data_IF_673889875921
#
_entry.id   IF_673889875921
#
_cell.length_a   1.000
_cell.length_b   1.000
_cell.length_c   1.000
_cell.angle_alpha   90.00
_cell.angle_beta   90.00
_cell.angle_gamma   90.00
#
_symmetry.space_group_name_H-M   'P 1'
#
loop_
_entity.id
_entity.type
_entity.pdbx_description
1 polymer ?
#
# COMPACT_ATOMS: atom_id res chain seq x y z
N UNK A 1 -5.89 -0.57 22.14
CA UNK A 1 -5.96 -0.85 20.66
C UNK A 1 -7.45 -0.91 20.26
N UNK A 2 -7.80 0.10 19.12
CA UNK A 2 -8.43 0.50 19.07
C UNK A 2 -9.46 -1.26 18.07
N UNK A 3 -10.72 -1.61 18.18
CA UNK A 3 -11.26 -3.05 17.80
C UNK A 3 -11.00 -2.57 16.14
N UNK A 4 -11.20 -3.72 15.68
CA UNK A 4 -11.04 -3.69 14.05
C UNK A 4 -12.19 -3.63 13.56
N UNK A 5 -13.68 -3.45 14.21
CA UNK A 5 -14.62 -2.52 13.74
C UNK A 5 -14.72 -1.22 14.38
N UNK A 6 -13.85 -0.72 14.91
CA UNK A 6 -13.73 1.02 15.19
C UNK A 6 -13.44 1.47 13.79
N UNK A 7 -14.72 2.96 13.22
CA UNK A 7 -14.52 3.56 12.22
C UNK A 7 -13.14 4.68 12.86
N UNK A 8 -12.33 4.56 11.95
CA UNK A 8 -11.43 5.72 12.03
C UNK A 8 -11.71 6.56 11.55
N UNK A 9 -13.16 7.25 11.63
CA UNK A 9 -13.60 8.63 11.41
C UNK A 9 -13.17 9.92 11.58
N UNK A 10 -11.55 9.45 11.98
CA UNK A 10 -10.90 11.11 12.75
C UNK A 10 -10.53 12.00 11.63
N UNK A 11 -10.09 13.42 12.09
CA UNK A 11 -9.96 14.11 11.02
C UNK A 11 -8.42 14.18 10.56
N UNK A 12 -8.10 13.94 8.73
CA UNK A 12 -6.67 13.68 8.84
C UNK A 12 -5.37 14.04 9.60
N UNK A 13 -4.80 13.32 10.29
CA UNK A 13 -3.78 13.72 10.84
C UNK A 13 -4.37 13.32 12.57
N UNK A 14 -5.09 12.67 13.08
CA UNK A 14 -5.84 12.48 13.97
C UNK A 14 -5.82 10.99 14.18
N UNK A 15 -5.65 9.86 15.07
CA UNK A 15 -6.14 9.06 15.33
C UNK A 15 -5.27 7.89 14.29
N UNK A 16 -5.42 6.90 13.60
CA UNK A 16 -5.01 5.95 12.52
C UNK A 16 -3.79 6.89 12.00
N UNK A 17 -3.88 7.90 11.38
CA UNK A 17 -3.27 8.50 10.23
C UNK A 17 -2.36 9.51 10.72
N UNK A 18 -2.34 9.51 12.42
CA UNK A 18 -1.22 10.06 12.92
C UNK A 18 0.28 9.93 12.08
N UNK A 19 1.46 10.55 12.15
CA UNK A 19 2.55 10.03 11.95
C UNK A 19 3.68 9.11 12.50
N UNK A 20 3.40 9.10 13.86
CA UNK A 20 4.08 8.17 14.94
C UNK A 20 3.32 6.69 14.79
N UNK A 21 1.67 6.55 14.35
CA UNK A 21 1.25 5.48 14.45
C UNK A 21 1.42 4.87 13.19
N UNK A 22 1.45 5.29 12.16
CA UNK A 22 2.07 5.03 10.70
C UNK A 22 3.35 4.89 10.83
N UNK A 23 4.81 5.70 11.43
CA UNK A 23 5.41 4.42 11.50
C UNK A 23 5.75 3.25 12.71
N UNK A 24 4.90 3.32 13.55
CA UNK A 24 5.07 1.67 14.10
C UNK A 24 4.06 1.01 13.53
N UNK A 25 3.02 1.42 12.33
CA UNK A 25 2.78 0.18 11.75
C UNK A 25 3.14 -0.30 10.44
N UNK A 26 4.31 0.25 9.81
CA UNK A 26 5.38 0.02 8.47
C UNK A 26 6.65 -0.73 10.10
N UNK A 27 6.90 -0.54 10.77
CA UNK A 27 7.84 -1.20 11.54
C UNK A 27 7.39 -2.71 11.76
N UNK A 28 5.92 -2.77 12.44
CA UNK A 28 4.95 -4.13 12.95
C UNK A 28 4.81 -4.82 11.69
N UNK A 29 4.81 -4.16 10.13
CA UNK A 29 4.47 -4.85 9.24
C UNK A 29 5.90 -5.60 9.09
N UNK A 30 7.21 -4.93 8.64
CA UNK A 30 8.27 -5.24 8.33
C UNK A 30 8.73 -6.20 9.25
N UNK A 31 8.58 -6.08 10.90
CA UNK A 31 9.01 -7.14 11.63
C UNK A 31 8.45 -8.23 11.40
N UNK A 32 7.11 -8.55 11.11
CA UNK A 32 6.07 -9.73 10.83
C UNK A 32 6.81 -10.36 9.13
N UNK A 33 6.75 -9.42 8.30
CA UNK A 33 7.04 -10.16 7.23
C UNK A 33 8.68 -10.26 6.83
N UNK A 34 9.33 -9.90 8.16
CA UNK A 34 11.06 -10.45 7.77
C UNK A 34 10.62 -12.11 8.85
N UNK A 35 9.73 -12.34 9.70
CA UNK A 35 10.12 -13.13 10.22
C UNK A 35 9.31 -14.47 9.26
N UNK A 36 8.06 -14.51 8.32
CA UNK A 36 7.62 -14.92 7.51
C UNK A 36 8.43 -15.70 6.40
N UNK A 37 9.60 -14.47 6.31
CA UNK A 37 10.70 -15.01 4.62
C UNK A 37 11.42 -15.67 5.53
N UNK A 38 12.10 -15.03 6.58
CA UNK A 38 12.85 -16.20 7.01
C UNK A 38 12.63 -17.63 7.24
N UNK A 39 11.26 -17.96 7.34
CA UNK A 39 10.74 -19.40 7.11
C UNK A 39 10.57 -19.97 6.10
N UNK A 40 11.33 -19.13 4.41
CA UNK A 40 11.23 -19.69 3.26
C UNK A 40 9.92 -19.60 2.12
N UNK A 41 8.98 -18.42 3.19
CA UNK A 41 7.78 -18.43 2.67
C UNK A 41 7.76 -17.18 2.22
N UNK A 42 7.61 -16.47 0.81
CA UNK A 42 7.20 -14.70 0.28
C UNK A 42 6.33 -14.23 1.33
N UNK A 43 6.71 -12.60 1.38
CA UNK A 43 5.29 -12.02 1.89
C UNK A 43 4.89 -10.98 1.00
N UNK A 44 3.41 -10.63 1.24
CA UNK A 44 2.94 -9.66 0.37
C UNK A 44 2.67 -8.43 1.44
N UNK A 45 2.98 -7.22 1.03
CA UNK A 45 2.08 -6.03 2.34
C UNK A 45 1.58 -5.00 1.20
N UNK A 46 0.53 -5.56 1.50
CA UNK A 46 -0.77 -4.46 1.15
C UNK A 46 -0.90 -3.24 1.95
N UNK A 47 -0.22 -2.10 1.93
CA UNK A 47 -0.43 -0.52 1.79
C UNK A 47 -0.30 0.16 0.98
N UNK A 48 -0.86 1.82 1.62
CA UNK A 48 -0.50 2.83 0.66
C UNK A 48 0.91 3.10 0.06
N UNK A 49 2.26 2.69 1.39
CA UNK A 49 3.27 3.67 1.23
C UNK A 49 3.59 4.78 0.75
N UNK A 50 2.82 5.58 0.62
CA UNK A 50 2.71 7.03 0.18
C UNK A 50 3.91 7.98 0.27
N UNK A 51 5.16 7.99 0.63
CA UNK A 51 5.95 8.53 0.43
C UNK A 51 7.11 7.70 -0.07
N UNK A 52 8.17 8.36 -0.68
CA UNK A 52 9.59 7.77 -1.19
C UNK A 52 10.21 7.56 -0.18
N UNK A 53 10.35 8.36 0.36
CA UNK A 53 11.40 8.06 1.97
C UNK A 53 11.18 6.74 3.01
N UNK A 54 9.70 6.40 3.18
CA UNK A 54 9.32 4.80 3.59
C UNK A 54 9.24 3.95 2.78
N UNK A 55 9.21 3.96 1.23
CA UNK A 55 9.51 3.03 0.31
C UNK A 55 11.09 2.59 0.96
N UNK A 56 11.58 3.68 0.29
CA UNK A 56 13.21 3.13 0.40
C UNK A 56 13.48 2.61 1.96
N UNK A 57 13.41 3.30 3.17
CA UNK A 57 13.86 2.85 4.51
C UNK A 57 12.97 1.33 4.48
N UNK A 58 11.96 0.47 4.19
CA UNK A 58 11.36 -0.30 3.67
C UNK A 58 12.83 -1.46 3.11
N UNK A 59 13.10 -0.82 1.76
CA UNK A 59 13.56 -1.21 0.77
C UNK A 59 14.91 -1.76 1.20
N UNK A 60 15.72 -0.86 2.05
CA UNK A 60 16.91 -1.01 2.93
C UNK A 60 17.15 -1.96 4.32
N UNK A 61 15.63 -1.94 4.86
CA UNK A 61 15.23 -2.94 6.11
C UNK A 61 15.95 -4.06 5.31
N UNK A 62 14.85 -4.54 4.36
CA UNK A 62 14.97 -6.09 4.33
C UNK A 62 15.98 -6.10 3.19
N UNK A 63 17.27 -5.59 2.14
CA UNK A 63 18.22 -5.48 1.80
C UNK A 63 19.17 -6.03 2.91
N UNK A 64 19.45 -5.17 4.16
CA UNK A 64 20.43 -5.78 5.22
C UNK A 64 20.39 -6.95 5.80
N UNK A 65 19.08 -7.43 5.59
CA UNK A 65 18.56 -9.15 5.84
C UNK A 65 18.27 -9.99 4.55
N UNK A 66 19.46 -9.57 3.51
CA UNK A 66 19.47 -10.24 2.46
C UNK A 66 18.50 -10.65 1.61
N UNK A 67 17.32 -10.10 1.70
CA UNK A 67 15.75 -10.07 0.90
C UNK A 67 15.75 -9.27 0.26
N UNK A 68 15.52 -9.73 -1.11
CA UNK A 68 15.06 -9.16 -2.18
C UNK A 68 13.79 -8.67 -2.24
N UNK A 69 13.46 -7.08 -2.34
CA UNK A 69 12.42 -6.46 -2.47
C UNK A 69 11.39 -6.01 -3.94
N UNK A 70 10.27 -6.25 -4.10
CA UNK A 70 10.06 -5.92 -5.20
C UNK A 70 8.49 -5.00 -4.66
N UNK A 71 8.29 -3.51 -5.40
CA UNK A 71 7.31 -2.53 -5.14
C UNK A 71 6.52 -2.88 -6.28
N UNK A 72 4.88 -2.73 -6.50
CA UNK A 72 4.35 -2.92 -7.28
C UNK A 72 3.35 -1.64 -7.27
N UNK A 73 3.32 -0.92 -8.06
CA UNK A 73 2.35 0.41 -7.61
C UNK A 73 1.10 0.20 -8.94
N UNK A 74 0.20 0.02 -8.10
CA UNK A 74 -1.17 -0.29 -8.84
C UNK A 74 -1.90 1.56 -9.03
N UNK A 75 -1.93 1.59 -10.29
CA UNK A 75 -2.44 2.92 -10.79
C UNK A 75 -3.68 2.42 -11.76
N UNK A 76 -4.40 3.90 -11.31
CA UNK A 76 -5.32 4.21 -12.60
C UNK A 76 -5.90 5.27 -12.67
N UNK A 77 -6.78 5.75 -14.06
CA UNK A 77 -7.23 7.48 -13.94
C UNK A 77 -7.99 7.45 -12.52
N UNK A 78 -7.74 8.92 -12.42
CA UNK A 78 -8.48 9.60 -11.10
C UNK A 78 -10.16 9.50 -11.06
N UNK A 79 -10.75 9.35 -12.68
CA UNK A 79 -12.41 8.92 -12.66
C UNK A 79 -12.51 7.88 -12.29
N UNK A 80 -12.03 7.10 -12.72
CA UNK A 80 -11.71 5.26 -12.03
C UNK A 80 -11.97 5.29 -11.01
N UNK A 81 -10.73 5.96 -10.00
CA UNK A 81 -10.34 5.82 -8.63
C UNK A 81 -11.40 6.22 -8.19
N UNK A 82 -11.92 7.51 -8.20
CA UNK A 82 -13.35 8.41 -7.14
C UNK A 82 -14.69 7.09 -8.11
N UNK A 83 -14.66 6.99 -8.95
CA UNK A 83 -16.05 5.88 -8.97
C UNK A 83 -15.84 4.45 -8.04
N UNK A 84 -14.53 4.21 -8.22
CA UNK A 84 -14.55 2.64 -7.14
C UNK A 84 -14.72 3.16 -5.89
N UNK A 85 -14.33 4.25 -5.08
CA UNK A 85 -14.46 4.89 -4.12
C UNK A 85 -15.98 5.27 -3.50
N UNK A 86 -16.71 5.36 -4.93
CA UNK A 86 -18.09 5.77 -4.25
C UNK A 86 -18.83 4.44 -4.22
N UNK A 87 -18.34 3.55 -5.38
CA UNK A 87 -19.35 2.32 -5.11
C UNK A 87 -18.76 1.54 -3.72
N UNK A 88 -17.48 1.20 -3.37
CA UNK A 88 -17.42 0.87 -1.78
C UNK A 88 -18.37 1.82 -0.80
N UNK A 89 -18.49 3.09 -1.02
CA UNK A 89 -19.47 3.35 0.03
C UNK A 89 -20.82 3.21 0.12
N UNK A 90 -21.32 2.61 -0.88
CA UNK A 90 -22.54 2.09 -1.29
C UNK A 90 -22.77 0.47 -0.48
N UNK A 91 -21.00 -0.03 -0.63
CA UNK A 91 -21.68 -1.39 0.06
C UNK A 91 -21.14 -1.15 1.49
N UNK A 92 -21.19 -2.15 2.69
CA UNK A 92 -20.95 -2.22 3.94
C UNK A 92 -19.27 -2.48 4.07
N UNK A 93 -18.46 -2.22 3.63
CA UNK A 93 -16.72 -2.31 3.43
C UNK A 93 -16.39 -1.79 4.33
N UNK A 94 -15.74 -2.15 4.90
CA UNK A 94 -14.45 -1.98 6.44
C UNK A 94 -13.64 -0.95 6.05
N UNK A 95 -13.74 -0.47 4.67
CA UNK A 95 -13.00 0.55 4.20
C UNK A 95 -13.54 2.00 4.82
N UNK A 96 -12.59 2.96 5.62
CA UNK A 96 -12.96 4.26 6.04
C UNK A 96 -12.49 5.16 4.92
N UNK A 97 -12.34 4.52 3.47
CA UNK A 97 -11.78 5.28 2.24
C UNK A 97 -13.10 6.05 1.92
N UNK A 98 -13.00 7.59 1.93
CA UNK A 98 -14.07 8.16 1.04
C UNK A 98 -13.69 9.50 0.37
N UNK A 99 -14.15 9.53 -0.38
CA UNK A 99 -13.98 10.53 -1.85
C UNK A 99 -13.25 12.07 -0.92
N UNK A 100 -13.51 12.54 0.46
CA UNK A 100 -13.03 13.22 1.13
C UNK A 100 -11.68 12.83 2.22
N UNK A 101 -11.44 11.78 2.54
CA UNK A 101 -10.40 11.32 2.80
C UNK A 101 -9.08 11.40 1.32
N UNK A 102 -9.85 10.74 0.32
CA UNK A 102 -8.38 10.53 -0.93
C UNK A 102 -8.58 12.34 -1.02
N UNK A 103 -9.10 13.26 -1.38
CA UNK A 103 -9.20 14.22 -1.74
C UNK A 103 -8.17 14.97 0.23
N UNK A 104 -8.19 14.64 0.40
CA UNK A 104 -6.99 15.19 2.30
C UNK A 104 -6.23 14.67 2.03
N UNK A 105 -5.71 13.48 1.28
CA UNK A 105 -4.18 12.67 1.29
C UNK A 105 -3.62 12.03 -0.02
N UNK A 106 -4.27 12.78 -1.60
CA UNK A 106 -3.48 12.58 -2.09
C UNK A 106 -2.01 13.09 -2.81
N UNK A 107 -2.24 14.82 -2.30
CA UNK A 107 -1.22 15.57 -2.35
C UNK A 107 0.34 15.08 -1.43
N UNK A 108 0.12 14.37 -0.56
CA UNK A 108 0.93 13.33 0.06
C UNK A 108 1.40 12.47 -0.13
N UNK A 109 0.63 11.90 -1.28
CA UNK A 109 1.12 10.97 -2.42
C UNK A 109 2.00 11.41 -3.04
N UNK A 110 3.29 10.80 -2.79
CA UNK A 110 4.90 11.08 -3.69
C UNK A 110 4.48 9.59 -5.13
N UNK A 111 4.08 10.06 -5.60
CA UNK A 111 4.07 8.50 -7.33
C UNK A 111 5.36 8.29 -7.27
N UNK A 112 5.63 6.90 -7.35
CA UNK A 112 6.93 6.39 -7.49
C UNK A 112 7.62 6.22 -9.09
N UNK A 113 8.46 7.22 -9.16
CA UNK A 113 8.90 7.70 -10.64
C UNK A 113 9.93 7.11 -10.31
N UNK A 114 11.05 6.95 -11.12
CA UNK A 114 12.24 6.58 -11.43
C UNK A 114 12.89 6.06 -9.89
N UNK A 115 12.06 5.54 -8.92
CA UNK A 115 12.64 4.73 -7.54
C UNK A 115 13.00 3.14 -8.14
N UNK A 116 13.52 2.34 -7.43
CA UNK A 116 14.01 1.05 -7.22
C UNK A 116 13.53 0.28 -6.24
N UNK A 117 12.99 -1.11 -6.50
CA UNK A 117 12.48 -1.48 -7.34
C UNK A 117 11.24 -1.03 -7.56
N UNK A 118 10.55 -0.54 -8.63
CA UNK A 118 8.91 -0.73 -8.47
C UNK A 118 8.41 -0.98 -10.21
N UNK A 119 7.73 -1.63 -10.14
CA UNK A 119 6.88 -2.02 -11.24
C UNK A 119 5.12 -1.84 -10.93
N UNK A 120 4.76 -0.83 -12.67
CA UNK A 120 3.83 0.01 -12.37
C UNK A 120 2.66 -0.92 -12.89
N UNK A 121 1.63 -0.91 -12.79
CA UNK A 121 0.69 -1.65 -13.32
C UNK A 121 -0.92 -0.93 -13.08
N UNK A 122 -1.29 -0.86 -14.72
CA UNK A 122 -2.55 -0.07 -14.86
C UNK A 122 -3.61 -1.08 -14.32
N UNK A 123 -4.39 -1.10 -13.42
CA UNK A 123 -5.19 -1.57 -12.80
C UNK A 123 -7.21 -1.63 -13.42
N UNK A 124 -6.59 -0.75 -14.25
CA UNK A 124 -7.97 -0.30 -15.61
C UNK A 124 -7.95 -1.34 -16.80
N UNK A 125 -6.66 -2.19 -16.70
CA UNK A 125 -6.48 -3.33 -18.01
C UNK A 125 -7.36 -4.68 -17.81
N UNK A 126 -7.57 -5.36 -18.38
CA UNK A 126 -8.20 -7.07 -18.30
C UNK A 126 -7.41 -7.83 -17.24
N UNK A 127 -8.19 -8.49 -16.37
CA UNK A 127 -7.61 -9.13 -15.20
C UNK A 127 -6.39 -10.42 -15.58
N UNK A 128 -6.36 -10.64 -17.26
CA UNK A 128 -5.39 -11.89 -18.03
C UNK A 128 -4.29 -11.07 -17.77
N UNK A 129 -4.18 -9.94 -18.37
CA UNK A 129 -2.74 -9.06 -18.66
C UNK A 129 -2.49 -8.53 -17.08
N UNK A 130 -3.20 -8.36 -16.43
CA UNK A 130 -2.54 -8.09 -14.95
C UNK A 130 -2.10 -9.13 -14.18
N UNK A 131 -2.77 -10.36 -14.29
CA UNK A 131 -2.22 -11.85 -14.22
C UNK A 131 -0.81 -11.88 -14.65
N UNK A 132 -0.57 -11.14 -16.34
CA UNK A 132 0.78 -12.14 -16.63
C UNK A 132 1.33 -11.07 -16.30
N UNK A 133 1.49 -9.96 -16.10
CA UNK A 133 2.26 -8.63 -15.77
C UNK A 133 2.58 -8.98 -13.84
N UNK A 134 2.04 -9.55 -13.24
CA UNK A 134 2.35 -9.77 -12.04
C UNK A 134 3.53 -11.39 -12.13
N UNK A 135 2.53 -12.02 -12.98
CA UNK A 135 3.96 -13.10 -13.07
C UNK A 135 4.88 -13.05 -13.08
N UNK A 136 4.98 -12.11 -14.26
CA UNK A 136 6.64 -12.18 -14.82
C UNK A 136 7.31 -11.22 -13.49
N UNK A 137 7.01 -10.58 -12.45
CA UNK A 137 7.19 -9.83 -11.30
C UNK A 137 7.85 -10.83 -10.27
N UNK A 138 7.16 -11.89 -10.39
CA UNK A 138 7.42 -12.88 -9.40
C UNK A 138 8.05 -13.97 -9.48
N UNK A 139 8.16 -14.26 -11.13
CA UNK A 139 9.20 -15.10 -11.16
C UNK A 139 10.85 -14.85 -12.14
N UNK A 140 11.17 -13.50 -11.55
CA UNK A 140 12.42 -13.29 -11.69
C UNK A 140 13.31 -13.35 -10.42
#
# INVERSE_FOLDING_TARGET
GLDVYDSARSKAGEGIYNPDMTTKVYQTMNEKALAIVAGGTPAILDATFYSQQLRQQMHRYFAGHDIATQFVYVDCSLDELIKRIRARQQDTSISDATVDIFNQLKDRFEKPVNEVPVTIINSEKNMDEIRDQLKNIIMK
#
